data_IF_035790617337
#
_entry.id   IF_035790617337
#
_cell.length_a   1.000
_cell.length_b   1.000
_cell.length_c   1.000
_cell.angle_alpha   90.00
_cell.angle_beta   90.00
_cell.angle_gamma   90.00
#
_symmetry.space_group_name_H-M   'P 1'
#
loop_
_entity.id
_entity.type
_entity.pdbx_description
1 polymer ?
#
# COMPACT_ATOMS: atom_id res chain seq x y z
N UNK A 1 18.92 2.52 35.65
CA UNK A 1 19.40 1.85 34.68
C UNK A 1 18.26 2.29 33.35
N UNK A 2 18.00 4.04 32.74
CA UNK A 2 17.09 4.24 32.05
C UNK A 2 17.90 3.31 30.08
N UNK A 3 16.65 2.84 29.75
CA UNK A 3 16.98 2.63 28.38
C UNK A 3 17.45 3.74 27.92
N UNK A 4 18.71 3.83 27.48
CA UNK A 4 19.81 4.41 26.02
C UNK A 4 19.52 4.30 24.78
N UNK A 5 18.20 2.99 24.79
CA UNK A 5 18.00 3.08 23.08
C UNK A 5 16.30 3.36 22.65
N UNK A 6 15.82 4.43 22.78
CA UNK A 6 14.58 4.68 22.37
C UNK A 6 13.75 4.29 21.11
N UNK A 7 14.88 4.72 20.59
CA UNK A 7 14.50 3.96 18.93
C UNK A 7 14.66 2.51 19.03
N UNK A 8 14.73 1.60 19.44
CA UNK A 8 14.78 0.56 19.13
C UNK A 8 13.53 0.59 20.06
N UNK A 9 12.63 0.97 21.00
CA UNK A 9 11.63 0.84 21.56
C UNK A 9 10.50 0.99 20.44
N UNK A 10 10.88 2.21 19.58
CA UNK A 10 9.58 2.56 18.72
C UNK A 10 9.58 1.29 17.58
N UNK A 11 10.79 0.69 17.50
CA UNK A 11 11.26 -0.61 16.23
C UNK A 11 10.18 -1.69 16.82
N UNK A 12 10.77 -1.96 18.42
CA UNK A 12 9.71 -2.99 18.87
C UNK A 12 8.28 -2.82 18.73
N UNK A 13 7.83 -1.44 18.70
CA UNK A 13 6.23 -1.34 19.06
C UNK A 13 5.99 -1.78 17.92
N UNK A 14 6.27 -1.12 16.72
CA UNK A 14 5.68 -1.42 15.27
C UNK A 14 5.61 -2.89 15.30
N UNK A 15 6.65 -3.29 15.39
CA UNK A 15 6.73 -4.93 14.95
C UNK A 15 5.46 -5.33 15.68
N UNK A 16 5.57 -4.81 16.94
CA UNK A 16 3.91 -6.13 17.79
C UNK A 16 2.92 -4.97 17.14
N UNK A 17 3.17 -4.06 17.22
CA UNK A 17 2.12 -3.45 16.69
C UNK A 17 1.11 -4.17 15.35
N UNK A 18 1.84 -4.47 14.18
CA UNK A 18 2.05 -4.99 13.14
C UNK A 18 1.40 -6.62 13.36
N UNK A 19 2.30 -7.46 14.08
CA UNK A 19 1.84 -8.46 14.65
C UNK A 19 0.25 -8.80 15.12
N UNK A 20 -0.26 -7.46 15.97
CA UNK A 20 -1.47 -7.68 16.41
C UNK A 20 -2.42 -6.91 15.59
N UNK A 21 -2.00 -7.00 14.01
CA UNK A 21 -3.04 -6.65 13.23
C UNK A 21 -3.56 -4.79 13.15
N UNK A 22 -2.89 -4.07 14.15
CA UNK A 22 -3.13 -2.41 14.35
C UNK A 22 -2.86 -1.61 13.44
N UNK A 23 -1.36 -2.41 12.22
CA UNK A 23 -0.93 -1.85 11.21
C UNK A 23 -1.41 -3.49 10.30
N UNK A 24 -1.98 -2.39 8.64
CA UNK A 24 -1.78 -4.28 8.12
C UNK A 24 0.40 -3.93 7.50
N UNK A 25 0.54 -5.39 7.25
CA UNK A 25 1.58 -5.77 7.13
C UNK A 25 2.15 -4.66 6.26
N UNK A 26 2.00 -4.32 4.85
CA UNK A 26 2.47 -3.18 4.13
C UNK A 26 2.79 -1.85 4.74
N UNK A 27 2.01 -1.27 5.68
CA UNK A 27 2.37 -0.55 5.98
C UNK A 27 3.35 -0.53 7.40
N UNK A 28 3.02 -1.42 8.45
CA UNK A 28 3.81 -1.80 9.55
C UNK A 28 5.39 -1.47 8.55
N UNK A 29 5.57 -2.75 7.71
CA UNK A 29 6.90 -2.78 7.37
C UNK A 29 7.33 -1.32 6.63
N UNK A 30 6.53 -0.92 5.67
CA UNK A 30 7.08 0.92 4.95
C UNK A 30 7.54 1.87 6.53
N UNK A 31 6.52 1.69 7.47
CA UNK A 31 6.74 2.53 9.09
C UNK A 31 8.13 1.93 9.26
N UNK A 32 8.45 0.58 9.57
CA UNK A 32 9.69 -0.30 9.99
C UNK A 32 11.08 0.24 9.47
N UNK A 33 10.79 0.27 8.08
CA UNK A 33 11.64 0.37 7.19
C UNK A 33 11.87 1.85 6.79
N UNK A 34 11.34 3.08 7.26
CA UNK A 34 11.62 4.15 8.01
C UNK A 34 11.98 4.76 8.95
N UNK A 35 12.19 4.30 10.16
CA UNK A 35 12.43 4.47 11.23
C UNK A 35 14.06 3.62 11.31
N UNK A 36 14.40 2.54 10.53
CA UNK A 36 15.61 1.90 10.65
C UNK A 36 16.36 2.62 9.39
N UNK A 37 16.02 2.99 8.40
CA UNK A 37 16.83 3.63 7.56
C UNK A 37 17.48 5.38 8.05
N UNK A 38 16.02 5.92 9.21
CA UNK A 38 16.73 7.08 10.15
C UNK A 38 17.75 6.86 11.12
N UNK A 39 17.77 5.44 11.33
CA UNK A 39 18.23 4.55 12.63
C UNK A 39 19.78 4.72 12.01
N UNK A 40 19.77 4.39 10.88
CA UNK A 40 21.44 4.17 10.23
C UNK A 40 22.06 5.01 9.72
N UNK A 41 21.08 6.42 9.74
CA UNK A 41 21.58 7.82 9.77
C UNK A 41 22.66 8.37 11.05
N UNK A 42 22.29 7.86 12.04
CA UNK A 42 22.62 8.14 12.54
C UNK A 42 24.72 8.02 13.44
N UNK A 43 25.30 8.86 13.90
CA UNK A 43 26.22 8.89 14.20
C UNK A 43 26.56 8.29 15.54
N UNK A 44 27.81 7.14 15.64
CA UNK A 44 27.93 6.45 17.51
C UNK A 44 27.94 7.84 18.01
N UNK A 45 28.08 9.11 18.28
CA UNK A 45 27.80 9.98 19.33
C UNK A 45 26.85 10.48 19.64
N UNK A 46 25.92 10.56 18.13
CA UNK A 46 24.67 10.89 18.54
C UNK A 46 23.58 10.23 19.39
N UNK A 47 22.61 10.85 20.24
CA UNK A 47 21.66 10.08 21.16
C UNK A 47 20.94 9.79 20.49
N UNK A 48 20.44 8.13 20.70
CA UNK A 48 19.15 7.03 20.27
C UNK A 48 18.08 7.58 21.55
N UNK A 49 17.84 9.03 20.70
CA UNK A 49 16.66 9.66 21.53
C UNK A 49 14.92 9.74 20.49
N UNK A 50 14.24 9.87 21.01
CA UNK A 50 12.72 9.97 20.07
C UNK A 50 13.28 11.09 19.79
N UNK A 51 12.80 12.41 20.45
CA UNK A 51 13.53 13.47 20.27
C UNK A 51 13.86 14.03 19.39
N UNK A 52 15.39 13.39 19.74
CA UNK A 52 16.36 13.72 18.60
C UNK A 52 16.38 13.11 16.95
N UNK A 53 15.73 12.16 16.90
CA UNK A 53 15.47 11.38 16.06
C UNK A 53 14.26 12.46 15.43
N UNK A 54 13.61 13.05 15.76
CA UNK A 54 12.28 13.65 15.79
C UNK A 54 12.66 15.01 15.02
N UNK A 55 13.25 16.01 15.35
CA UNK A 55 13.96 17.22 15.09
C UNK A 55 14.97 17.11 13.88
N UNK A 56 15.61 15.45 13.85
CA UNK A 56 16.93 15.92 12.72
C UNK A 56 16.43 14.69 12.24
N UNK A 57 15.60 14.56 11.39
CA UNK A 57 14.92 13.26 10.13
C UNK A 57 15.28 13.72 9.40
N UNK A 58 15.23 15.12 8.54
CA UNK A 58 15.72 14.95 7.71
C UNK A 58 17.31 15.34 7.39
N UNK A 59 17.82 15.91 8.38
CA UNK A 59 19.38 15.88 8.36
C UNK A 59 19.86 14.39 8.12
N UNK A 60 19.65 13.17 8.76
CA UNK A 60 19.70 11.86 8.96
C UNK A 60 19.52 11.34 7.91
N UNK A 61 18.37 11.76 6.50
CA UNK A 61 18.61 11.36 5.49
C UNK A 61 19.26 11.76 4.29
N UNK A 62 19.87 13.20 4.64
CA UNK A 62 21.10 13.71 3.96
C UNK A 62 21.85 13.11 4.06
N UNK A 63 22.42 12.81 5.25
CA UNK A 63 24.05 12.19 5.37
C UNK A 63 24.03 10.65 5.15
N UNK A 64 22.90 10.02 4.77
CA UNK A 64 22.86 8.95 4.01
C UNK A 64 22.71 8.67 2.17
N UNK A 65 23.74 9.80 1.66
CA UNK A 65 24.34 9.71 -0.03
C UNK A 65 24.10 8.58 -0.95
N UNK A 66 23.49 7.62 -0.03
CA UNK A 66 23.25 6.38 -1.34
C UNK A 66 21.87 5.78 -1.58
N UNK A 67 21.06 6.70 -0.39
CA UNK A 67 19.72 6.31 -0.33
C UNK A 67 18.72 6.36 -1.87
N UNK A 68 19.53 7.82 -2.65
CA UNK A 68 19.29 8.18 -3.74
C UNK A 68 17.07 8.24 -3.66
N UNK A 69 16.72 8.83 -2.78
CA UNK A 69 15.34 9.20 -2.82
C UNK A 69 15.00 10.55 -3.32
N UNK A 70 14.64 10.45 -4.07
CA UNK A 70 13.40 11.87 -4.47
C UNK A 70 12.85 12.51 -3.49
N UNK A 71 12.32 14.46 -3.62
CA UNK A 71 12.10 14.55 -2.63
C UNK A 71 10.39 13.74 -2.25
N UNK A 72 9.94 13.45 -3.29
CA UNK A 72 7.95 13.30 -2.23
C UNK A 72 8.72 11.55 -2.00
N UNK A 73 9.21 10.51 -2.20
CA UNK A 73 9.84 9.53 -1.09
C UNK A 73 10.23 9.97 -0.15
N UNK A 74 11.64 10.96 -0.01
CA UNK A 74 11.81 11.40 1.47
C UNK A 74 10.62 11.75 2.38
N UNK A 75 9.68 12.41 1.91
CA UNK A 75 8.18 13.28 2.94
C UNK A 75 7.44 12.29 3.05
N UNK A 76 7.88 10.96 1.87
CA UNK A 76 7.23 9.86 2.98
C UNK A 76 7.38 9.17 4.13
N UNK A 77 8.60 9.31 3.95
CA UNK A 77 9.11 8.71 5.22
C UNK A 77 9.45 9.18 6.16
N UNK A 78 9.54 10.32 6.23
CA UNK A 78 9.28 11.68 6.92
C UNK A 78 7.71 11.39 7.84
N UNK A 79 6.80 11.92 6.97
CA UNK A 79 5.33 11.16 7.57
C UNK A 79 5.55 9.42 8.29
N UNK A 80 5.90 8.91 7.61
CA UNK A 80 5.59 7.50 8.32
C UNK A 80 6.40 7.49 9.71
N UNK A 81 7.52 8.16 10.15
CA UNK A 81 8.51 8.54 11.06
C UNK A 81 7.62 9.10 12.35
N UNK A 82 7.17 10.08 12.19
CA UNK A 82 6.21 10.97 12.93
C UNK A 82 5.39 10.22 13.10
N UNK A 83 4.90 10.07 12.07
CA UNK A 83 3.20 9.13 12.38
C UNK A 83 3.94 7.69 13.44
N UNK A 84 4.82 6.95 13.21
CA UNK A 84 5.07 5.85 14.29
C UNK A 84 5.53 6.88 15.81
N UNK A 85 6.13 8.05 15.59
CA UNK A 85 6.54 8.37 16.66
C UNK A 85 5.05 9.33 17.42
N UNK A 86 4.14 9.48 16.94
CA UNK A 86 3.00 9.73 17.29
C UNK A 86 2.16 8.98 18.39
N UNK A 87 2.08 7.24 17.45
CA UNK A 87 1.27 6.27 17.95
C UNK A 87 2.24 5.62 18.36
N UNK A 88 3.06 5.54 18.99
CA UNK A 88 3.86 5.06 19.87
C UNK A 88 4.06 5.89 21.25
N UNK A 89 3.61 7.10 21.60
CA UNK A 89 3.23 8.28 22.45
C UNK A 89 2.39 7.94 23.36
N UNK A 90 1.15 7.15 22.59
CA UNK A 90 0.14 7.19 22.29
C UNK A 90 0.01 5.97 23.45
N UNK A 91 -0.40 4.67 22.62
CA UNK A 91 -0.20 3.63 22.63
C UNK A 91 0.90 2.51 23.06
N UNK A 92 2.18 3.10 22.46
CA UNK A 92 3.30 1.99 23.02
C UNK A 92 4.57 1.99 24.42
N UNK A 93 3.76 3.45 25.14
CA UNK A 93 3.99 3.60 26.28
C UNK A 93 3.53 2.89 27.59
N UNK A 94 3.00 2.67 27.34
CA UNK A 94 2.05 1.43 28.22
C UNK A 94 1.39 -0.03 27.46
N UNK A 95 1.98 -0.73 28.17
CA UNK A 95 1.58 -2.35 27.42
C UNK A 95 0.03 -2.44 27.22
N UNK A 96 -0.84 -1.95 28.19
CA UNK A 96 -1.83 -2.54 27.58
C UNK A 96 -2.48 -1.32 26.49
N UNK A 97 -2.32 0.08 26.56
CA UNK A 97 -2.59 0.59 25.63
C UNK A 97 -3.14 0.20 24.37
N UNK A 98 -1.95 -0.56 23.60
CA UNK A 98 -1.82 -0.67 22.00
C UNK A 98 -3.14 -1.70 22.37
N UNK A 99 -3.72 -2.55 22.99
CA UNK A 99 -5.16 -3.19 23.18
C UNK A 99 -6.64 -2.31 22.67
N UNK A 100 -6.57 -1.34 23.67
CA UNK A 100 -7.21 -0.35 23.23
C UNK A 100 -7.32 0.20 21.59
N UNK A 101 -6.08 0.47 21.09
CA UNK A 101 -6.06 0.69 20.01
C UNK A 101 -6.85 0.53 18.63
N UNK A 102 -7.53 1.15 18.24
CA UNK A 102 -8.87 1.18 17.12
C UNK A 102 -8.33 2.34 15.80
N UNK A 103 -7.72 1.08 14.90
CA UNK A 103 -6.84 1.88 13.71
C UNK A 103 -8.27 2.25 12.84
N UNK A 104 -8.12 3.84 12.71
CA UNK A 104 -9.25 5.00 11.37
C UNK A 104 -9.14 4.18 10.28
N UNK A 105 -10.24 3.40 10.17
CA UNK A 105 -10.60 2.63 8.72
C UNK A 105 -10.85 4.36 7.75
N UNK A 106 -9.90 4.71 6.79
CA UNK A 106 -10.19 5.69 5.96
C UNK A 106 -10.87 4.74 5.06
N UNK A 107 -12.17 5.08 4.84
CA UNK A 107 -13.06 4.81 3.84
C UNK A 107 -12.87 5.79 2.69
N UNK A 108 -12.29 5.42 1.41
CA UNK A 108 -11.79 6.12 0.40
C UNK A 108 -13.23 6.74 -0.30
N UNK A 109 -13.24 8.23 -0.23
CA UNK A 109 -14.35 8.81 -0.95
C UNK A 109 -13.95 8.31 -2.21
N UNK A 110 -14.95 8.11 -3.34
CA UNK A 110 -14.66 8.14 -4.87
C UNK A 110 -14.18 8.89 -5.05
N UNK A 111 -13.37 9.97 -6.19
CA UNK A 111 -12.81 10.55 -6.16
C UNK A 111 -13.52 11.40 -7.69
N UNK A 112 -14.73 12.53 -7.57
CA UNK A 112 -15.37 13.04 -8.24
C UNK A 112 -13.76 13.45 -9.44
N UNK A 113 -14.15 13.31 -10.83
CA UNK A 113 -12.94 13.85 -11.67
C UNK A 113 -13.93 15.09 -12.12
N UNK A 114 -12.88 16.42 -12.14
CA UNK A 114 -13.61 17.12 -12.87
C UNK A 114 -12.88 17.17 -14.44
N UNK A 115 -13.78 17.76 -15.30
CA UNK A 115 -13.22 17.37 -16.56
C UNK A 115 -12.36 18.36 -17.19
N UNK A 116 -11.09 18.67 -18.01
CA UNK A 116 -10.91 19.10 -18.86
C UNK A 116 -9.98 20.54 -18.73
N UNK A 117 -9.05 20.27 -19.75
CA UNK A 117 -8.75 21.47 -20.85
C UNK A 117 -7.38 20.77 -21.14
N UNK A 118 -7.19 21.15 -22.47
CA UNK A 118 -6.72 19.93 -23.61
C UNK A 118 -5.09 21.28 -23.56
N UNK A 119 -3.94 20.50 -24.31
CA UNK A 119 -2.91 20.49 -25.37
C UNK A 119 -2.06 19.94 -25.42
N UNK A 120 -2.05 19.34 -26.91
CA UNK A 120 -0.84 18.34 -27.86
C UNK A 120 0.21 18.57 -27.39
N UNK A 121 0.91 16.92 -27.58
CA UNK A 121 2.10 16.48 -28.20
C UNK A 121 3.60 16.51 -28.12
N UNK A 122 4.05 16.15 -27.83
CA UNK A 122 5.71 15.79 -28.21
C UNK A 122 5.78 14.99 -27.12
N UNK A 123 6.90 13.87 -28.10
CA UNK A 123 7.27 12.47 -28.27
C UNK A 123 8.70 12.61 -27.08
N UNK A 124 8.87 11.46 -26.24
CA UNK A 124 10.03 11.14 -25.65
C UNK A 124 10.18 9.87 -25.45
N UNK A 125 11.40 8.75 -25.60
CA UNK A 125 11.12 7.54 -24.98
C UNK A 125 11.35 7.73 -23.78
N UNK A 126 10.86 7.09 -22.76
CA UNK A 126 11.25 6.11 -21.57
C UNK A 126 10.24 5.67 -20.86
N UNK A 127 9.99 4.40 -20.79
CA UNK A 127 9.27 4.00 -19.98
C UNK A 127 9.43 4.09 -18.02
N UNK A 128 8.17 4.67 -17.30
CA UNK A 128 8.64 4.17 -15.96
C UNK A 128 7.41 3.51 -15.88
N UNK A 129 7.50 2.33 -15.06
CA UNK A 129 6.63 1.61 -13.61
C UNK A 129 5.17 1.85 -13.83
N UNK A 130 4.83 0.19 -14.11
CA UNK A 130 3.73 -0.63 -13.63
C UNK A 130 3.33 -0.28 -12.27
N UNK A 131 2.62 0.51 -11.86
CA UNK A 131 1.96 0.39 -10.71
C UNK A 131 1.21 -0.70 -10.57
N UNK A 132 1.84 -1.60 -10.13
CA UNK A 132 1.20 -3.59 -9.99
C UNK A 132 1.01 -3.06 -8.31
N UNK A 133 -0.15 -2.43 -7.95
CA UNK A 133 -0.83 -3.26 -6.77
C UNK A 133 -2.13 -2.69 -6.77
N UNK A 134 -3.39 -3.62 -7.45
CA UNK A 134 -4.51 -3.58 -7.05
C UNK A 134 -5.09 -4.65 -6.77
N UNK A 135 -4.74 -4.80 -5.28
CA UNK A 135 -5.77 -6.18 -4.49
C UNK A 135 -7.04 -5.72 -4.89
N UNK A 136 -7.02 -6.52 -6.84
CA UNK A 136 -8.95 -7.12 -7.05
C UNK A 136 -9.12 -7.80 -5.95
N UNK A 137 -10.07 -7.65 -4.56
CA UNK A 137 -10.98 -8.53 -3.60
C UNK A 137 -11.80 -9.36 -5.14
N UNK A 138 -11.73 -10.98 -4.39
CA UNK A 138 -12.35 -11.80 -5.55
C UNK A 138 -13.56 -11.78 -5.86
N UNK A 139 -14.24 -11.08 -5.98
CA UNK A 139 -15.75 -10.86 -5.87
C UNK A 139 -16.17 -8.95 -5.86
N UNK A 140 -15.27 -8.54 -6.70
CA UNK A 140 -15.41 -7.09 -7.00
C UNK A 140 -16.27 -6.82 -8.17
N UNK A 141 -17.48 -7.23 -8.42
CA UNK A 141 -18.01 -6.98 -9.99
C UNK A 141 -17.35 -4.96 -9.99
N UNK A 142 -16.72 -4.80 -11.17
CA UNK A 142 -16.64 -3.59 -11.26
C UNK A 142 -17.07 -3.10 -12.79
N UNK A 143 -18.03 -2.96 -12.98
CA UNK A 143 -18.86 -2.01 -14.04
C UNK A 143 -17.73 -1.35 -15.02
N UNK A 144 -17.48 -1.91 -15.82
CA UNK A 144 -16.62 -0.72 -17.01
C UNK A 144 -17.91 -0.51 -18.28
N UNK A 145 -17.54 0.66 -19.17
CA UNK A 145 -18.60 1.02 -19.88
C UNK A 145 -17.41 0.65 -21.23
N UNK A 146 -17.69 -0.29 -21.97
CA UNK A 146 -17.10 -0.59 -23.55
C UNK A 146 -18.29 -0.58 -24.60
N UNK A 147 -17.72 0.60 -25.50
CA UNK A 147 -19.06 1.07 -26.52
C UNK A 147 -20.06 1.41 -25.95
N UNK A 148 -20.08 1.91 -25.05
CA UNK A 148 -21.75 1.90 -24.82
C UNK A 148 -22.35 1.08 -24.06
N UNK A 149 -21.63 0.16 -23.86
CA UNK A 149 -22.48 -1.37 -22.99
C UNK A 149 -21.72 -1.41 -21.67
N UNK A 150 -22.85 -1.43 -20.75
CA UNK A 150 -22.13 -1.89 -19.05
C UNK A 150 -21.68 -3.20 -19.34
N UNK A 151 -20.22 -3.81 -19.01
CA UNK A 151 -19.84 -4.75 -18.65
C UNK A 151 -19.19 -5.49 -17.32
N UNK A 152 -19.86 -6.07 -16.70
CA UNK A 152 -19.19 -7.13 -15.45
C UNK A 152 -17.61 -7.85 -15.79
N UNK A 153 -16.72 -7.00 -14.87
CA UNK A 153 -15.68 -7.35 -14.39
C UNK A 153 -14.98 -8.12 -13.87
N UNK A 154 -15.32 -9.46 -13.93
CA UNK A 154 -14.22 -10.86 -12.76
C UNK A 154 -13.18 -10.62 -13.09
N UNK A 155 -12.40 -10.99 -12.16
CA UNK A 155 -10.86 -11.47 -12.06
C UNK A 155 -10.44 -12.22 -11.20
N UNK A 156 -10.18 -13.15 -11.79
CA UNK A 156 -9.29 -14.29 -10.78
C UNK A 156 -7.99 -14.78 -10.77
N UNK A 157 -7.17 -15.07 -9.66
CA UNK A 157 -5.89 -14.99 -9.51
C UNK A 157 -6.18 -16.60 -9.75
N UNK A 158 -5.10 -17.34 -11.08
CA UNK A 158 -4.54 -18.56 -11.03
C UNK A 158 -3.25 -18.94 -10.39
N UNK A 159 -2.47 -18.18 -10.27
CA UNK A 159 -0.95 -18.33 -9.73
C UNK A 159 -0.44 -17.19 -9.73
N UNK A 160 1.00 -17.19 -8.86
CA UNK A 160 1.11 -15.97 -8.41
C UNK A 160 1.77 -15.54 -9.60
N UNK A 161 1.18 -14.03 -10.08
CA UNK A 161 1.94 -13.66 -11.69
C UNK A 161 0.76 -13.38 -12.37
N UNK A 162 -0.23 -14.60 -12.32
CA UNK A 162 -1.08 -14.66 -13.70
C UNK A 162 -2.85 -14.20 -12.69
N UNK A 163 -3.14 -13.68 -14.02
CA UNK A 163 -4.66 -13.15 -13.49
C UNK A 163 -5.16 -13.45 -14.94
N UNK A 164 -6.87 -14.64 -14.33
CA UNK A 164 -7.73 -14.33 -15.54
C UNK A 164 -8.83 -13.68 -15.59
N UNK A 165 -8.96 -12.52 -16.53
CA UNK A 165 -10.28 -11.15 -16.65
C UNK A 165 -11.29 -11.72 -17.75
N UNK A 166 -12.31 -11.91 -16.82
CA UNK A 166 -13.86 -11.79 -17.78
C UNK A 166 -14.63 -11.01 -18.24
N UNK A 167 -14.41 -10.08 -19.21
CA UNK A 167 -15.40 -9.08 -19.23
C UNK A 167 -17.03 -9.57 -19.91
N UNK A 168 -18.11 -9.29 -19.10
CA UNK A 168 -19.16 -9.63 -19.40
C UNK A 168 -20.56 -8.82 -19.25
N UNK A 169 -21.03 -8.60 -20.59
CA UNK A 169 -22.29 -7.33 -20.14
C UNK A 169 -22.88 -7.56 -19.27
N UNK A 170 -23.36 -6.76 -18.71
CA UNK A 170 -24.61 -6.14 -17.65
C UNK A 170 -25.98 -6.76 -17.70
N UNK A 171 -26.17 -6.88 -18.99
CA UNK A 171 -27.55 -7.69 -19.72
C UNK A 171 -27.25 -8.93 -20.01
N UNK A 172 -26.59 -9.82 -19.19
CA UNK A 172 -26.65 -11.07 -19.58
C UNK A 172 -27.82 -12.23 -19.31
N UNK A 173 -27.94 -12.92 -20.64
CA UNK A 173 -29.52 -13.28 -21.11
C UNK A 173 -29.20 -14.63 -20.79
N UNK A 174 -29.85 -15.50 -20.52
CA UNK A 174 -29.69 -17.19 -20.16
C UNK A 174 -29.48 -17.84 -21.68
N UNK A 175 -29.71 -17.14 -22.52
CA UNK A 175 -29.28 -17.73 -23.65
C UNK A 175 -27.48 -17.54 -23.76
N UNK A 176 -26.99 -16.49 -23.46
CA UNK A 176 -25.49 -15.79 -23.39
C UNK A 176 -24.95 -17.03 -21.80
N UNK A 177 -25.25 -17.07 -21.49
CA UNK A 177 -24.78 -18.08 -19.69
C UNK A 177 -24.90 -19.53 -20.86
N UNK A 178 -25.80 -20.24 -21.68
CA UNK A 178 -25.62 -21.37 -22.07
C UNK A 178 -24.22 -21.76 -23.24
N UNK A 179 -24.50 -20.27 -24.23
CA UNK A 179 -23.87 -20.37 -25.05
C UNK A 179 -21.76 -20.16 -24.53
N UNK A 180 -21.90 -19.07 -23.68
CA UNK A 180 -20.51 -18.90 -22.88
C UNK A 180 -20.03 -20.64 -22.55
N UNK A 181 -21.27 -21.44 -21.31
CA UNK A 181 -20.99 -22.83 -20.89
C UNK A 181 -20.70 -23.51 -21.74
N UNK A 182 -21.29 -23.74 -23.13
CA UNK A 182 -20.85 -24.43 -24.44
C UNK A 182 -19.23 -24.28 -24.21
N UNK A 183 -18.81 -22.52 -24.81
CA UNK A 183 -17.84 -22.82 -25.38
C UNK A 183 -16.57 -23.26 -24.45
N UNK A 184 -16.81 -23.03 -22.94
CA UNK A 184 -16.07 -23.56 -22.14
C UNK A 184 -15.62 -24.90 -21.57
N UNK A 185 -16.85 -25.39 -22.29
CA UNK A 185 -17.46 -27.45 -22.25
C UNK A 185 -16.32 -27.63 -23.45
N UNK A 186 -16.31 -26.79 -24.61
CA UNK A 186 -15.26 -26.80 -25.85
C UNK A 186 -13.96 -27.92 -25.71
N UNK A 187 -13.07 -26.54 -24.63
CA UNK A 187 -11.88 -26.27 -24.85
C UNK A 187 -11.30 -27.25 -24.06
N UNK A 188 -12.20 -27.99 -22.74
CA UNK A 188 -11.81 -28.71 -21.71
C UNK A 188 -12.45 -30.27 -22.33
N UNK A 189 -11.92 -31.26 -23.12
CA UNK A 189 -12.06 -32.45 -23.38
C UNK A 189 -12.56 -33.06 -22.38
N UNK A 190 -13.00 -33.29 -21.63
CA UNK A 190 -13.62 -33.96 -20.37
C UNK A 190 -15.39 -34.11 -20.36
N UNK A 191 -15.18 -34.86 -21.67
CA UNK A 191 -16.16 -36.07 -21.21
C UNK A 191 -16.14 -36.42 -20.05
N UNK A 192 -17.81 -36.25 -19.21
CA UNK A 192 -18.16 -36.74 -18.04
C UNK A 192 -19.11 -38.34 -18.00
#
# INVERSE_FOLDING_TARGET
>A
MQDRNQISHIIEFIQKATKLGKYNSNTGNGILNAVKTAEKGLHEDEPSEISYLNDHIEELFLRQKSLNLSPQSQEVYFGRIRKAISDYKTYGQDAKAIYSWQPKVRVKKPSSKKNDKQTEEEISDRPPAINANTQLNPNSEVVKEVGGIKVNVLAWRLRPGVVVKIELPEDLTQQDVKKLKALLDIELGLDL
#
